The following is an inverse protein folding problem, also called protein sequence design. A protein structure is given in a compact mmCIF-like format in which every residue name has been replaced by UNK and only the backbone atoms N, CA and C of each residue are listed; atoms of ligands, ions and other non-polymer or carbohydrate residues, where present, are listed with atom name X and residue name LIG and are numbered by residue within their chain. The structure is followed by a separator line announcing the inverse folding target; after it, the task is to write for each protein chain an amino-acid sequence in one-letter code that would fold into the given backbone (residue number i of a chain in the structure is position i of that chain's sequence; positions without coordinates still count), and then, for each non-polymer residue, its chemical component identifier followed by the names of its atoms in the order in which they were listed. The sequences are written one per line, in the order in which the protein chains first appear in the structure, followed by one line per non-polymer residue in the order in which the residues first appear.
data_IF_979831210729
#
_entry.id   IF_979831210729
#
_cell.length_a   1.000
_cell.length_b   1.000
_cell.length_c   1.000
_cell.angle_alpha   90.00
_cell.angle_beta   90.00
_cell.angle_gamma   90.00
#
_symmetry.space_group_name_H-M   'P 1'
#
loop_
_entity.id
_entity.type
_entity.pdbx_description
1 polymer ?
#
# COMPACT_ATOMS: atom_id res chain seq x y z
N UNK A 1 -26.98 22.22 -73.63
CA UNK A 1 -26.77 21.33 -73.31
C UNK A 1 -25.83 21.12 -71.60
N UNK A 2 -26.61 20.49 -70.85
CA UNK A 2 -25.78 20.67 -69.11
C UNK A 2 -24.92 18.91 -69.21
N UNK A 3 -23.63 19.15 -69.23
CA UNK A 3 -23.22 17.95 -68.43
C UNK A 3 -23.54 17.04 -67.79
N UNK A 4 -23.91 16.03 -67.72
CA UNK A 4 -24.42 15.10 -66.44
C UNK A 4 -22.76 15.07 -65.61
N UNK A 5 -23.45 15.23 -64.34
CA UNK A 5 -21.97 14.95 -63.12
C UNK A 5 -21.68 13.69 -63.15
N UNK A 6 -21.01 13.11 -62.89
CA UNK A 6 -20.03 11.29 -62.92
C UNK A 6 -20.61 11.70 -61.44
N UNK A 7 -21.44 10.50 -61.14
CA UNK A 7 -22.04 9.69 -59.92
C UNK A 7 -20.81 9.04 -59.40
N UNK A 8 -20.23 9.54 -58.22
CA UNK A 8 -19.10 8.99 -57.55
C UNK A 8 -19.59 8.33 -56.81
N UNK A 9 -19.71 6.71 -57.52
CA UNK A 9 -20.13 5.11 -56.88
C UNK A 9 -19.44 5.18 -55.94
N UNK A 10 -19.48 5.91 -54.21
CA UNK A 10 -18.56 5.10 -53.47
C UNK A 10 -19.12 3.52 -52.95
N UNK A 11 -18.36 2.94 -53.68
CA UNK A 11 -18.13 1.04 -53.82
C UNK A 11 -18.46 1.47 -52.13
N UNK A 12 -19.80 1.05 -51.57
CA UNK A 12 -19.51 -0.22 -50.31
C UNK A 12 -18.76 -1.42 -50.10
N UNK A 13 -18.37 -1.24 -48.60
CA UNK A 13 -17.09 -2.26 -49.07
C UNK A 13 -17.81 -3.49 -48.44
N UNK A 14 -18.03 -4.84 -48.65
CA UNK A 14 -18.11 -5.81 -48.07
C UNK A 14 -17.64 -5.88 -46.43
N UNK A 15 -18.00 -7.07 -45.62
CA UNK A 15 -17.21 -6.78 -44.41
C UNK A 15 -16.30 -8.49 -44.54
N UNK A 16 -16.40 -8.93 -45.24
CA UNK A 16 -15.19 -9.92 -45.99
C UNK A 16 -14.26 -9.37 -46.98
N UNK A 17 -13.95 -8.34 -47.56
CA UNK A 17 -13.05 -7.78 -48.01
C UNK A 17 -11.43 -7.69 -47.62
N UNK A 18 -10.68 -7.99 -47.67
CA UNK A 18 -8.98 -8.14 -47.32
C UNK A 18 -8.28 -7.18 -48.40
N UNK A 19 -7.69 -6.31 -48.19
CA UNK A 19 -6.89 -5.11 -48.54
C UNK A 19 -5.58 -4.94 -48.07
N UNK A 20 -4.59 -4.79 -48.78
CA UNK A 20 -3.21 -4.03 -48.32
C UNK A 20 -3.06 -2.85 -48.89
N UNK A 21 -2.96 -1.99 -48.67
CA UNK A 21 -2.24 -0.72 -49.05
C UNK A 21 -1.16 -0.17 -48.40
N UNK A 22 -0.42 0.57 -49.08
CA UNK A 22 0.98 1.49 -48.55
C UNK A 22 0.30 2.95 -48.61
N UNK A 23 0.68 3.53 -47.57
CA UNK A 23 0.66 5.15 -47.47
C UNK A 23 1.93 5.90 -47.93
N UNK A 24 1.92 7.21 -48.33
CA UNK A 24 2.86 7.80 -49.26
C UNK A 24 4.25 7.57 -48.20
N UNK A 25 4.30 7.55 -47.13
CA UNK A 25 5.38 7.25 -45.79
C UNK A 25 5.65 5.61 -45.86
N UNK A 26 5.15 5.40 -46.89
CA UNK A 26 6.14 3.61 -46.68
C UNK A 26 5.22 2.86 -45.75
N UNK A 27 4.14 3.10 -44.72
CA UNK A 27 3.69 2.28 -43.77
C UNK A 27 2.59 1.39 -44.60
N UNK A 28 2.28 0.04 -44.26
CA UNK A 28 1.97 -1.05 -45.01
C UNK A 28 0.75 -0.96 -43.78
N UNK A 29 -0.72 -1.12 -44.67
CA UNK A 29 -2.12 -1.25 -43.55
C UNK A 29 -2.96 -2.76 -43.87
N UNK A 30 -3.19 -3.37 -43.77
CA UNK A 30 -4.28 -4.28 -43.78
C UNK A 30 -6.20 -3.78 -43.30
N UNK A 31 -6.65 -4.59 -44.49
CA UNK A 31 -7.84 -4.02 -43.92
C UNK A 31 -8.71 -5.25 -44.13
N UNK A 32 -9.62 -5.62 -43.20
CA UNK A 32 -10.88 -6.35 -43.24
C UNK A 32 -12.39 -5.74 -42.74
N UNK A 33 -13.09 -5.19 -44.00
CA UNK A 33 -14.30 -4.17 -43.72
C UNK A 33 -14.09 -2.91 -43.36
N UNK A 34 -14.57 -2.80 -42.10
CA UNK A 34 -14.35 -1.36 -41.35
C UNK A 34 -13.02 -1.67 -40.48
N UNK A 35 -12.50 -2.85 -40.27
CA UNK A 35 -11.41 -2.78 -39.52
C UNK A 35 -10.33 -2.66 -40.17
N UNK A 36 -8.94 -2.06 -39.38
CA UNK A 36 -7.59 -1.84 -40.41
C UNK A 36 -6.26 -1.97 -39.22
N UNK A 37 -5.52 -2.58 -39.51
CA UNK A 37 -4.27 -2.94 -38.27
C UNK A 37 -3.51 -2.47 -39.28
N UNK A 38 -2.02 -1.59 -38.66
CA UNK A 38 -0.85 -1.19 -39.38
C UNK A 38 0.36 -1.81 -39.55
N UNK A 39 0.80 -2.52 -40.39
CA UNK A 39 2.27 -3.86 -40.18
C UNK A 39 3.41 -2.94 -40.41
N UNK A 40 4.48 -3.92 -39.80
CA UNK A 40 5.74 -3.47 -40.16
C UNK A 40 6.22 -3.13 -41.39
N UNK A 41 7.39 -1.80 -41.50
CA UNK A 41 7.70 -1.65 -42.95
C UNK A 41 8.45 -2.58 -43.60
N UNK A 42 9.00 -3.58 -42.97
CA UNK A 42 9.94 -4.54 -43.32
C UNK A 42 9.58 -5.79 -44.07
N UNK A 43 7.97 -5.99 -43.65
CA UNK A 43 7.11 -7.11 -43.74
C UNK A 43 7.06 -6.82 -45.51
N UNK A 44 7.00 -7.94 -46.44
CA UNK A 44 7.31 -7.71 -48.07
C UNK A 44 6.29 -8.97 -48.29
N UNK A 45 5.24 -8.23 -48.06
CA UNK A 45 3.61 -8.93 -48.60
C UNK A 45 3.15 -8.59 -49.64
N UNK A 46 2.76 -9.84 -50.34
CA UNK A 46 1.69 -8.88 -52.00
C UNK A 46 0.61 -9.57 -51.35
N UNK A 47 -0.01 -10.47 -51.04
CA UNK A 47 -1.32 -10.78 -50.44
C UNK A 47 -1.49 -11.68 -49.24
N UNK A 48 -2.75 -11.60 -48.20
CA UNK A 48 -2.82 -11.96 -46.97
C UNK A 48 -3.92 -12.82 -47.69
N UNK A 49 -4.25 -13.60 -46.57
CA UNK A 49 -5.52 -14.79 -46.02
C UNK A 49 -6.15 -14.19 -45.47
N UNK A 50 -7.62 -14.32 -45.38
CA UNK A 50 -8.79 -13.56 -44.44
C UNK A 50 -8.37 -13.89 -43.12
N UNK A 51 -7.98 -15.62 -42.55
CA UNK A 51 -7.94 -15.88 -41.28
C UNK A 51 -6.28 -15.35 -40.92
N UNK A 52 -5.29 -15.30 -41.70
CA UNK A 52 -4.44 -14.13 -41.29
C UNK A 52 -4.56 -12.86 -40.78
N UNK A 53 -5.48 -11.31 -41.89
CA UNK A 53 -5.87 -11.06 -41.29
C UNK A 53 -6.40 -10.84 -40.06
N UNK A 54 -7.37 -11.53 -39.63
CA UNK A 54 -8.13 -11.87 -38.30
C UNK A 54 -6.99 -12.10 -37.17
N UNK A 55 -5.94 -12.91 -37.53
CA UNK A 55 -4.71 -12.88 -36.77
C UNK A 55 -4.05 -11.74 -36.39
N UNK A 56 -3.80 -10.76 -37.59
CA UNK A 56 -3.22 -9.84 -37.03
C UNK A 56 -4.31 -8.71 -36.36
N UNK A 57 -5.30 -8.55 -36.70
CA UNK A 57 -6.22 -7.65 -35.97
C UNK A 57 -6.55 -8.22 -34.37
N UNK A 58 -6.71 -9.73 -34.41
CA UNK A 58 -6.58 -10.52 -32.87
C UNK A 58 -5.33 -9.92 -32.12
N UNK A 59 -4.07 -10.18 -32.57
CA UNK A 59 -2.71 -9.38 -31.76
C UNK A 59 -2.79 -7.87 -31.72
N UNK A 60 -3.26 -7.15 -32.52
CA UNK A 60 -3.05 -5.44 -32.33
C UNK A 60 -4.16 -5.39 -31.04
N UNK A 61 -5.27 -5.69 -31.04
CA UNK A 61 -6.20 -5.96 -29.96
C UNK A 61 -6.05 -6.60 -28.98
N UNK A 62 -4.83 -7.58 -28.93
CA UNK A 62 -4.37 -8.22 -27.75
C UNK A 62 -3.41 -7.19 -27.00
N UNK A 63 -2.64 -6.19 -27.96
CA UNK A 63 -1.21 -5.54 -28.33
C UNK A 63 -1.78 -4.33 -27.51
N UNK A 64 -2.91 -3.79 -28.06
CA UNK A 64 -3.68 -2.59 -27.04
C UNK A 64 -4.06 -2.95 -26.29
N UNK A 65 -5.17 -3.75 -25.52
CA UNK A 65 -5.31 -4.31 -23.92
C UNK A 65 -3.90 -4.43 -22.85
N UNK A 66 -2.72 -5.23 -23.71
CA UNK A 66 -1.80 -5.06 -22.82
C UNK A 66 -1.48 -3.59 -22.65
N UNK A 67 -1.10 -2.90 -23.61
CA UNK A 67 -0.69 -1.74 -23.38
C UNK A 67 -1.89 -0.48 -22.27
N UNK A 68 -2.95 -1.06 -22.72
CA UNK A 68 -4.06 -0.33 -21.54
C UNK A 68 -3.61 -0.66 -20.51
N UNK A 69 -3.46 -1.89 -19.86
CA UNK A 69 -3.12 -2.68 -19.21
C UNK A 69 -1.97 -1.96 -18.35
N UNK A 70 -0.92 -1.82 -18.96
CA UNK A 70 0.40 -1.25 -18.63
C UNK A 70 0.08 0.56 -18.02
N UNK A 71 -0.11 0.37 -19.07
CA UNK A 71 -0.47 2.33 -18.49
C UNK A 71 -1.54 2.56 -17.30
N UNK A 72 -2.66 1.85 -17.28
CA UNK A 72 -3.50 1.96 -16.25
C UNK A 72 -2.73 1.03 -14.62
N UNK A 73 -1.30 0.33 -14.79
CA UNK A 73 -0.70 0.14 -14.03
C UNK A 73 0.00 1.11 -13.67
N UNK A 74 0.44 2.23 -14.12
CA UNK A 74 1.58 3.25 -13.55
C UNK A 74 0.87 4.48 -12.64
N UNK A 75 -0.42 4.18 -12.65
CA UNK A 75 -1.40 4.67 -11.56
C UNK A 75 -2.14 4.55 -10.89
N UNK A 76 -1.73 3.72 -9.30
CA UNK A 76 -3.37 3.37 -8.25
C UNK A 76 -4.03 2.27 -8.84
N UNK A 77 -3.64 1.39 -9.21
CA UNK A 77 -4.09 0.16 -9.60
C UNK A 77 -4.14 -1.18 -8.76
N UNK A 78 -4.75 -0.73 -6.97
CA UNK A 78 -5.13 -2.19 -6.53
C UNK A 78 -5.68 -1.46 -5.07
N UNK A 79 -6.22 -0.31 -5.17
CA UNK A 79 -7.09 0.10 -3.72
C UNK A 79 -7.70 -0.47 -3.25
N UNK A 80 -8.44 -1.07 -4.35
CA UNK A 80 -10.33 -1.58 -3.31
C UNK A 80 -10.02 -2.12 -2.46
N UNK A 81 -10.69 -1.81 -1.21
CA UNK A 81 -10.61 -2.05 -0.15
C UNK A 81 -11.55 -3.37 -0.13
N UNK A 82 -11.33 -4.67 0.36
CA UNK A 82 -12.04 -5.83 0.82
C UNK A 82 -12.51 -5.81 2.07
N UNK A 83 -13.86 -5.86 2.33
CA UNK A 83 -14.46 -6.46 3.62
C UNK A 83 -13.65 -7.25 4.74
N UNK A 84 -13.23 -8.41 3.99
CA UNK A 84 -12.32 -9.69 4.98
C UNK A 84 -10.74 -8.73 5.65
N UNK A 85 -10.30 -6.95 4.81
CA UNK A 85 -8.85 -6.81 5.67
C UNK A 85 -9.19 -6.53 6.77
N UNK A 86 -10.12 -6.29 7.39
CA UNK A 86 -11.27 -5.28 8.71
C UNK A 86 -10.36 -6.55 9.65
N UNK A 87 -10.33 -8.05 9.70
CA UNK A 87 -10.09 -9.04 10.53
C UNK A 87 -8.73 -9.20 10.22
N UNK A 88 -7.76 -8.49 9.24
CA UNK A 88 -6.55 -9.32 9.20
C UNK A 88 -5.91 -7.91 9.44
N UNK A 89 -6.12 -6.67 9.43
CA UNK A 89 -5.81 -5.36 10.08
C UNK A 89 -5.55 -5.52 11.50
N UNK A 90 -6.98 -6.04 12.14
CA UNK A 90 -6.95 -6.06 13.61
C UNK A 90 -5.92 -7.55 14.41
N UNK A 91 -5.31 -8.47 13.30
CA UNK A 91 -4.48 -9.31 13.84
C UNK A 91 -3.65 -8.85 13.40
N UNK A 92 -2.51 -8.27 12.57
CA UNK A 92 -1.05 -7.07 12.53
C UNK A 92 -1.35 -6.69 13.54
N UNK A 93 -2.63 -5.36 13.87
CA UNK A 93 -2.13 -4.30 14.90
C UNK A 93 -2.14 -4.94 16.60
N UNK A 94 -2.99 -6.52 16.61
CA UNK A 94 -2.52 -7.59 17.62
C UNK A 94 -1.26 -7.89 17.80
N UNK A 95 -0.49 -8.26 16.88
CA UNK A 95 1.26 -8.29 16.60
C UNK A 95 2.07 -7.24 16.65
N UNK A 96 1.42 -5.83 17.08
CA UNK A 96 1.93 -4.65 17.39
C UNK A 96 1.85 -4.10 15.75
N UNK A 97 1.55 -4.56 14.86
CA UNK A 97 2.25 -3.99 13.47
C UNK A 97 1.81 -2.18 13.41
N UNK A 98 2.70 -1.75 13.39
CA UNK A 98 2.37 -0.45 12.50
C UNK A 98 1.96 -0.34 11.33
N UNK A 99 1.42 1.07 10.86
CA UNK A 99 0.50 1.22 9.76
C UNK A 99 1.53 1.30 8.22
N UNK A 100 2.81 1.74 8.55
CA UNK A 100 3.80 1.01 7.58
C UNK A 100 3.93 -0.11 6.58
N UNK A 101 4.14 -0.93 8.26
CA UNK A 101 3.76 -2.77 7.80
C UNK A 101 2.46 -2.79 7.56
N UNK A 102 1.42 -2.59 7.69
CA UNK A 102 0.52 -3.21 7.64
C UNK A 102 0.28 -2.27 5.42
N UNK A 103 0.47 -1.06 5.19
CA UNK A 103 0.11 -0.85 4.13
C UNK A 103 1.46 -1.96 2.97
N UNK A 104 2.84 -2.64 3.73
CA UNK A 104 3.47 -3.41 3.21
C UNK A 104 2.90 -4.61 3.13
N UNK A 105 2.40 -5.13 4.07
CA UNK A 105 1.52 -6.32 3.99
C UNK A 105 0.43 -6.67 3.18
N UNK A 106 -0.42 -5.27 2.92
CA UNK A 106 -1.40 -5.34 1.65
C UNK A 106 -1.20 -4.63 0.51
N UNK A 107 -0.01 -4.92 0.38
CA UNK A 107 0.75 -3.97 -1.25
C UNK A 107 0.19 -2.90 -1.55
N UNK A 108 0.25 -1.84 -0.41
CA UNK A 108 -0.38 -0.54 -0.35
C UNK A 108 0.40 0.45 -0.18
N UNK A 109 0.65 1.53 -0.50
CA UNK A 109 0.28 3.10 0.19
C UNK A 109 0.09 3.42 0.93
N UNK A 110 0.89 3.84 2.31
CA UNK A 110 0.55 4.21 3.45
C UNK A 110 -0.60 5.07 3.71
N UNK A 111 -0.90 6.25 2.57
CA UNK A 111 -1.35 6.84 2.14
C UNK A 111 -2.88 6.51 2.04
N UNK A 112 -2.85 4.86 1.04
CA UNK A 112 -4.16 4.55 0.67
C UNK A 112 -5.05 3.83 2.31
N UNK A 113 -3.84 3.19 2.98
CA UNK A 113 -4.57 2.66 4.66
C UNK A 113 -5.17 4.13 5.75
N UNK A 114 -4.46 5.47 5.30
CA UNK A 114 -4.84 6.09 5.62
C UNK A 114 -6.43 7.01 5.45
N UNK A 115 -6.43 6.63 3.59
CA UNK A 115 -7.65 6.91 3.30
C UNK A 115 -8.77 5.98 3.37
N UNK A 116 -8.45 4.70 3.73
CA UNK A 116 -9.03 3.53 4.26
C UNK A 116 -9.56 3.42 5.87
N UNK A 117 -8.94 4.24 6.79
CA UNK A 117 -9.39 4.46 7.82
C UNK A 117 -10.62 5.54 8.41
N UNK A 118 -10.29 6.90 6.89
CA UNK A 118 -11.32 7.64 6.68
C UNK A 118 -12.42 7.05 5.78
N UNK A 119 -12.77 6.19 5.15
CA UNK A 119 -13.40 6.14 4.34
C UNK A 119 -14.28 4.46 4.76
N UNK A 120 -13.66 3.95 5.49
CA UNK A 120 -14.53 2.55 5.82
C UNK A 120 -13.76 2.56 7.65
N UNK A 121 -14.85 2.95 8.40
CA UNK A 121 -14.78 3.08 10.02
C UNK A 121 -14.72 1.81 10.54
N UNK A 122 -15.59 0.75 9.81
CA UNK A 122 -15.30 -0.49 10.49
C UNK A 122 -13.50 -1.08 10.05
N UNK A 123 -12.89 -0.69 9.15
CA UNK A 123 -11.40 -0.91 9.11
C UNK A 123 -10.48 -0.22 10.24
N UNK A 124 -11.22 1.29 10.66
CA UNK A 124 -10.36 1.99 11.71
C UNK A 124 -10.89 2.02 13.28
N UNK A 125 -12.22 1.20 13.29
CA UNK A 125 -12.14 0.39 14.14
C UNK A 125 -11.61 -0.72 14.72
N UNK A 126 -11.29 -1.85 13.97
CA UNK A 126 -10.61 -2.72 13.69
C UNK A 126 -9.29 -2.14 14.21
N UNK A 127 -8.60 -1.48 13.36
CA UNK A 127 -6.89 -1.13 13.85
C UNK A 127 -6.81 -0.93 15.39
N UNK A 128 -7.77 -0.01 15.84
CA UNK A 128 -8.01 0.42 17.16
C UNK A 128 -7.90 -0.39 17.91
N UNK A 129 -8.86 -1.14 17.76
CA UNK A 129 -9.11 -2.62 19.13
C UNK A 129 -7.95 -3.03 19.29
N UNK A 130 -7.25 -3.44 17.77
CA UNK A 130 -5.92 -4.53 17.99
C UNK A 130 -5.12 -3.49 18.50
N UNK A 131 -4.72 -2.05 18.59
CA UNK A 131 -3.59 -1.51 19.16
C UNK A 131 -4.05 -1.59 20.16
N UNK A 132 -5.19 -1.28 20.62
CA UNK A 132 -5.50 -1.06 22.08
C UNK A 132 -5.36 -2.27 22.56
N UNK A 133 -4.94 -3.58 22.57
CA UNK A 133 -4.61 -4.62 23.12
C UNK A 133 -3.45 -4.90 22.98
N UNK A 134 -2.97 -4.77 21.92
CA UNK A 134 -1.22 -4.42 22.40
C UNK A 134 -0.58 -3.66 23.45
N UNK A 135 -1.23 -2.34 23.60
CA UNK A 135 -0.97 -1.35 24.70
C UNK A 135 -1.20 -2.14 25.40
N UNK A 136 -2.24 -2.30 26.20
CA UNK A 136 -2.59 -2.77 26.93
C UNK A 136 -2.43 -4.08 27.64
N UNK A 137 -1.42 -4.70 26.91
CA UNK A 137 -0.60 -6.28 26.96
C UNK A 137 0.63 -5.70 27.40
N UNK A 138 1.63 -4.55 26.50
CA UNK A 138 2.40 -4.17 26.97
C UNK A 138 2.42 -3.39 28.71
N UNK A 139 1.26 -2.77 28.89
CA UNK A 139 1.00 -1.65 30.33
C UNK A 139 0.79 -3.07 31.15
N UNK A 140 0.22 -4.19 31.13
CA UNK A 140 0.10 -5.31 31.84
C UNK A 140 1.10 -5.59 32.64
N UNK A 141 2.58 -6.33 31.34
CA UNK A 141 3.86 -6.62 31.54
C UNK A 141 4.46 -5.38 32.66
N UNK A 142 4.28 -4.19 32.19
CA UNK A 142 4.84 -3.24 32.94
C UNK A 142 4.76 -3.16 33.90
N UNK A 143 3.23 -3.35 34.57
CA UNK A 143 2.89 -3.53 35.87
C UNK A 143 3.09 -4.25 36.59
N UNK A 144 3.17 -5.67 36.19
CA UNK A 144 4.09 -6.52 36.56
C UNK A 144 5.72 -6.80 36.98
N UNK A 145 6.17 -5.97 36.07
CA UNK A 145 7.28 -5.45 36.44
C UNK A 145 7.86 -4.65 37.49
N UNK A 146 7.05 -3.43 37.31
CA UNK A 146 6.55 -2.80 38.53
C UNK A 146 6.35 -2.60 40.13
N UNK A 147 5.75 -3.90 39.90
CA UNK A 147 5.43 -4.32 41.22
C UNK A 147 6.45 -5.70 41.54
N UNK A 148 7.00 -6.42 40.50
CA UNK A 148 7.94 -7.49 41.01
C UNK A 148 6.84 -8.88 40.31
N UNK A 149 7.66 -9.54 40.09
CA UNK A 149 6.89 -11.44 39.62
C UNK A 149 8.07 -12.12 39.98
N UNK A 150 7.10 -13.36 39.71
CA UNK A 150 8.19 -15.12 40.48
C UNK A 150 7.85 -15.54 38.92
N UNK A 151 9.22 -16.52 38.53
CA UNK A 151 8.85 -17.16 37.28
C UNK A 151 9.33 -18.47 37.70
N UNK A 152 8.68 -19.51 37.67
CA UNK A 152 8.86 -20.95 37.49
C UNK A 152 9.88 -20.94 36.62
N UNK A 153 11.62 -21.27 37.04
CA UNK A 153 12.40 -21.49 36.41
C UNK A 153 13.04 -23.20 36.38
N UNK A 154 12.86 -23.67 35.45
CA UNK A 154 13.41 -25.29 35.58
C UNK A 154 15.31 -24.93 35.78
N UNK A 155 16.02 -25.45 36.57
CA UNK A 155 17.59 -25.24 36.63
C UNK A 155 18.06 -26.35 36.48
N UNK A 156 18.59 -26.80 35.43
CA UNK A 156 19.23 -28.29 34.42
C UNK A 156 21.05 -28.22 35.10
N UNK A 157 20.72 -29.25 36.26
CA UNK A 157 22.02 -29.67 36.22
C UNK A 157 22.37 -30.72 35.46
N UNK A 158 23.78 -30.95 34.76
CA UNK A 158 24.55 -32.05 34.67
C UNK A 158 25.34 -33.01 35.97
N UNK A 159 24.78 -34.02 36.66
CA UNK A 159 25.41 -34.84 37.31
C UNK A 159 25.52 -36.18 36.42
N UNK A 160 27.33 -36.53 36.48
CA UNK A 160 27.14 -37.65 35.77
C UNK A 160 26.48 -38.01 34.47
N UNK A 161 26.24 -37.62 33.54
CA UNK A 161 25.56 -37.56 32.27
C UNK A 161 24.30 -37.61 32.15
N UNK A 162 23.60 -37.80 33.60
CA UNK A 162 21.80 -37.29 33.78
C UNK A 162 21.76 -36.00 33.94
N UNK A 163 20.68 -35.53 33.37
CA UNK A 163 19.80 -34.13 33.61
C UNK A 163 19.18 -34.24 35.01
N UNK A 164 19.59 -33.64 35.62
CA UNK A 164 19.18 -33.36 36.92
C UNK A 164 18.19 -32.12 37.02
N UNK A 165 16.62 -31.91 36.73
CA UNK A 165 16.02 -30.87 36.49
C UNK A 165 15.23 -30.27 38.06
N UNK A 166 15.53 -29.23 38.41
CA UNK A 166 15.42 -28.90 39.63
C UNK A 166 14.49 -27.55 39.40
N UNK A 167 13.02 -27.59 39.96
CA UNK A 167 11.78 -26.69 39.69
C UNK A 167 12.29 -26.04 40.64
N UNK A 168 12.64 -24.04 40.51
CA UNK A 168 12.72 -23.17 41.22
C UNK A 168 12.35 -22.12 40.51
N UNK A 169 12.03 -21.55 41.75
CA UNK A 169 11.33 -20.15 41.66
C UNK A 169 12.17 -19.06 41.71
N UNK A 170 12.33 -18.14 40.74
CA UNK A 170 12.92 -16.94 40.38
C UNK A 170 11.94 -15.84 40.72
N UNK A 171 12.63 -14.83 41.77
CA UNK A 171 11.96 -13.90 42.07
C UNK A 171 12.19 -12.44 41.00
N UNK A 172 12.08 -11.87 40.42
CA UNK A 172 12.38 -11.02 40.18
C UNK A 172 11.93 -9.38 40.95
N UNK A 173 13.17 -8.60 41.27
CA UNK A 173 12.56 -7.63 42.25
C UNK A 173 11.59 -6.59 40.98
N UNK A 174 11.19 -5.55 41.73
CA UNK A 174 10.44 -4.25 41.18
C UNK A 174 11.48 -3.40 40.37
N UNK A 175 11.03 -3.60 39.55
CA UNK A 175 11.87 -2.30 38.68
C UNK A 175 11.36 -0.60 38.90
N UNK A 176 12.49 0.22 39.05
CA UNK A 176 11.94 1.56 40.05
C UNK A 176 11.65 2.62 38.75
N UNK A 177 11.84 2.31 37.78
CA UNK A 177 12.04 2.82 36.36
C UNK A 177 10.14 2.59 36.04
N UNK A 178 10.05 1.45 36.13
CA UNK A 178 8.73 1.21 35.32
C UNK A 178 7.99 1.66 36.61
N UNK A 179 8.28 1.82 38.03
CA UNK A 179 7.15 2.28 38.83
C UNK A 179 7.55 3.56 38.80
N UNK A 180 8.41 4.45 38.76
CA UNK A 180 7.96 5.54 38.76
C UNK A 180 7.11 6.37 36.88
N UNK A 181 7.48 5.58 35.91
CA UNK A 181 6.43 5.84 34.73
C UNK A 181 5.28 5.82 34.80
N UNK A 182 4.82 4.56 35.65
CA UNK A 182 3.75 4.06 36.34
C UNK A 182 2.84 5.10 36.77
N UNK A 183 3.55 5.79 37.70
CA UNK A 183 3.39 7.25 39.12
C UNK A 183 2.93 8.42 38.46
N UNK A 184 4.01 8.58 37.25
CA UNK A 184 3.74 9.65 36.46
C UNK A 184 2.56 9.98 36.11
N UNK A 185 2.08 8.97 34.78
CA UNK A 185 0.97 8.62 34.17
C UNK A 185 -0.09 8.55 34.83
N UNK A 186 -0.06 7.97 36.17
CA UNK A 186 -1.30 7.92 36.80
C UNK A 186 -1.77 8.96 38.14
N UNK A 187 -0.62 9.49 38.37
CA UNK A 187 -1.01 10.45 39.00
C UNK A 187 0.15 11.78 39.14
N UNK A 188 0.08 12.23 38.06
CA UNK A 188 0.94 13.79 37.36
C UNK A 188 1.15 14.68 38.39
N UNK A 189 -0.09 15.31 39.13
CA UNK A 189 0.22 15.92 39.85
C UNK A 189 0.78 16.08 41.26
N UNK A 190 1.29 14.39 41.84
CA UNK A 190 1.93 14.33 42.75
C UNK A 190 3.65 13.83 42.00
N UNK A 191 4.10 13.33 41.04
CA UNK A 191 5.03 12.46 40.59
C UNK A 191 5.61 12.98 39.44
N UNK A 192 5.04 14.33 38.62
CA UNK A 192 5.15 14.88 37.54
C UNK A 192 6.69 15.58 37.64
N UNK A 193 7.65 15.82 37.03
CA UNK A 193 8.63 16.78 37.65
C UNK A 193 8.19 18.07 36.95
N UNK A 194 8.46 18.95 37.61
CA UNK A 194 7.99 20.52 37.75
C UNK A 194 9.06 21.18 36.96
N UNK A 195 8.91 21.55 35.55
CA UNK A 195 10.01 22.63 34.84
C UNK A 195 9.78 23.58 35.54
N UNK A 196 10.90 24.04 35.88
CA UNK A 196 10.73 26.20 36.22
C UNK A 196 11.18 26.71 35.05
N UNK A 197 10.45 27.51 34.24
CA UNK A 197 10.63 27.88 32.73
C UNK A 197 10.88 29.72 33.39
N UNK A 198 12.48 29.91 33.53
CA UNK A 198 12.98 31.34 33.45
C UNK A 198 12.49 31.96 32.18
N UNK A 199 11.34 32.51 32.02
CA UNK A 199 11.78 33.56 31.17
C UNK A 199 12.16 34.47 30.93
N UNK A 200 13.66 34.95 30.52
CA UNK A 200 14.51 36.28 30.56
C UNK A 200 13.52 36.97 28.91
N UNK A 201 12.79 38.34 29.31
CA UNK A 201 12.30 39.13 28.29
C UNK A 201 13.58 40.20 28.10
N UNK A 202 14.58 40.10 26.83
CA UNK A 202 14.80 41.08 27.00
C UNK A 202 13.87 42.49 26.97
N UNK A 203 13.83 43.34 27.36
CA UNK A 203 13.36 44.65 27.05
C UNK A 203 14.42 45.46 26.67
N UNK A 204 14.40 45.48 25.22
CA UNK A 204 14.85 46.78 24.69
C UNK A 204 14.72 48.11 24.72
N UNK A 205 15.54 48.71 25.84
CA UNK A 205 15.34 50.37 26.41
C UNK A 205 15.05 50.96 24.79
N UNK A 206 14.15 51.94 24.44
CA UNK A 206 13.68 53.01 23.71
C UNK A 206 15.05 53.92 24.11
N UNK A 207 15.92 53.97 22.77
CA UNK A 207 16.95 55.25 22.88
C UNK A 207 16.13 56.57 22.84
N UNK A 208 15.86 57.00 24.28
CA UNK A 208 15.33 58.79 23.91
C UNK A 208 16.54 59.43 23.17
N UNK A 209 16.66 59.93 22.18
CA UNK A 209 17.60 61.00 21.87
C UNK A 209 17.59 62.48 22.58
N UNK A 210 18.54 62.83 23.56
CA UNK A 210 18.57 63.87 23.40
C UNK A 210 18.94 65.02 22.32
N UNK A 211 18.17 66.04 22.12
CA UNK A 211 18.02 67.40 21.29
C UNK A 211 18.29 68.41 22.50
#
# INVERSE_FOLDING_TARGET
MKKQSKSSIVKEWKSSDVKIKKNSKGLLWVFLGKEKVKLPKDLKLKSITLSQAEGFLGLDKALNNLADDVEKNKGGGVSLYKSGYDEQARKLCLLGATDIELADFFGVVESTINKWKLDFPSFSESIKKGKEYADANVANKLYNRALGYEHKEDKIFNDQGIPLIVPTVKHYPPDTTAAIFWLKNRQPSKWRDKQEVETTLKVEQPLFGDD
#
